data_IF_879460180986
#
_entry.id   IF_879460180986
#
_cell.length_a   1.000
_cell.length_b   1.000
_cell.length_c   1.000
_cell.angle_alpha   90.00
_cell.angle_beta   90.00
_cell.angle_gamma   90.00
#
_symmetry.space_group_name_H-M   'P 1'
#
loop_
_entity.id
_entity.type
_entity.pdbx_description
1 polymer ?
#
# COMPACT_ATOMS: atom_id res chain seq x y z
N UNK A 1 21.87 -1.51 -18.50
CA UNK A 1 21.75 -2.78 -17.27
C UNK A 1 20.05 -2.43 -17.15
N UNK A 2 19.62 -3.84 -17.52
CA UNK A 2 18.10 -3.44 -18.38
C UNK A 2 16.95 -2.53 -17.38
N UNK A 3 17.11 -1.55 -17.98
CA UNK A 3 15.03 -1.21 -17.40
C UNK A 3 14.07 -2.24 -18.34
N UNK A 4 14.44 -3.15 -17.99
CA UNK A 4 13.42 -4.36 -18.58
C UNK A 4 12.26 -4.40 -17.48
N UNK A 5 11.00 -3.42 -17.38
CA UNK A 5 9.94 -4.67 -17.61
C UNK A 5 8.78 -3.22 -17.22
N UNK A 6 8.52 -2.54 -18.48
CA UNK A 6 7.24 -2.18 -19.15
C UNK A 6 5.87 -2.89 -18.99
N UNK A 7 5.81 -3.40 -17.91
CA UNK A 7 4.80 -4.51 -18.24
C UNK A 7 2.95 -3.88 -18.61
N UNK A 8 2.98 -4.17 -20.10
CA UNK A 8 1.51 -4.04 -20.95
C UNK A 8 1.20 -4.81 -20.66
N UNK A 9 0.05 -4.76 -19.93
CA UNK A 9 -1.36 -5.88 -20.34
C UNK A 9 -2.17 -5.00 -21.20
N UNK A 10 -2.43 -6.03 -22.67
CA UNK A 10 -2.84 -6.12 -23.64
C UNK A 10 -4.45 -6.45 -23.64
N UNK A 11 -5.58 -5.69 -23.14
CA UNK A 11 -6.77 -5.26 -22.88
C UNK A 11 -7.26 -5.51 -24.35
N UNK A 12 -7.72 -6.11 -25.52
CA UNK A 12 -8.97 -5.95 -26.49
C UNK A 12 -8.10 -4.64 -27.46
N UNK A 13 -7.73 -3.31 -27.02
CA UNK A 13 -7.37 -2.31 -27.84
C UNK A 13 -6.53 -1.40 -27.17
N UNK A 14 -6.24 -1.75 -25.65
CA UNK A 14 -5.37 -0.67 -24.88
C UNK A 14 -4.70 -0.98 -24.36
N UNK A 15 -3.27 -0.71 -24.12
CA UNK A 15 -2.07 -0.62 -23.25
C UNK A 15 -1.91 0.06 -21.92
N UNK A 16 -2.67 -0.82 -20.83
CA UNK A 16 -2.40 -0.52 -19.87
C UNK A 16 -0.80 -0.43 -19.15
N UNK A 17 -0.73 0.93 -18.84
CA UNK A 17 0.82 0.79 -17.70
C UNK A 17 0.41 0.10 -16.59
N UNK A 18 0.80 -1.14 -16.06
CA UNK A 18 0.61 -2.00 -15.01
C UNK A 18 1.40 -1.21 -13.75
N UNK A 19 3.05 -0.08 -14.08
CA UNK A 19 3.04 0.98 -13.04
C UNK A 19 2.16 1.78 -12.85
N UNK A 20 1.36 2.38 -13.38
CA UNK A 20 0.30 3.14 -12.70
C UNK A 20 -1.05 2.96 -12.52
N UNK A 21 -1.33 1.51 -12.45
CA UNK A 21 -2.22 0.97 -11.86
C UNK A 21 -1.50 0.59 -10.71
N UNK A 22 -0.92 0.24 -10.30
CA UNK A 22 -0.05 -0.29 -8.95
C UNK A 22 0.48 1.42 -8.21
N UNK A 23 0.81 1.93 -8.99
CA UNK A 23 1.01 3.46 -8.41
C UNK A 23 -0.15 4.04 -7.54
N UNK A 24 -1.24 3.81 -8.52
CA UNK A 24 -2.80 4.45 -7.95
C UNK A 24 -3.18 3.36 -6.70
N UNK A 25 -3.46 2.47 -7.16
CA UNK A 25 -4.05 1.76 -5.68
C UNK A 25 -2.86 1.35 -4.70
N UNK A 26 -1.64 1.37 -4.41
CA UNK A 26 -0.48 1.75 -3.88
C UNK A 26 -1.09 3.64 -3.13
N UNK A 27 -1.36 4.34 -3.72
CA UNK A 27 -1.37 5.36 -3.06
C UNK A 27 -2.72 5.05 -2.51
N UNK A 28 -4.17 4.51 -2.61
CA UNK A 28 -5.36 4.36 -2.34
C UNK A 28 -5.34 3.58 -1.03
N UNK A 29 -4.36 2.40 -0.69
CA UNK A 29 -4.46 1.53 0.08
C UNK A 29 -3.53 2.52 1.31
N UNK A 30 -2.37 3.42 0.92
CA UNK A 30 -1.69 3.81 1.77
C UNK A 30 -2.49 4.87 2.41
N UNK A 31 -3.26 5.81 1.63
CA UNK A 31 -4.27 7.07 2.18
C UNK A 31 -5.08 6.50 3.30
N UNK A 32 -6.05 4.74 3.33
CA UNK A 32 -6.77 4.29 4.05
C UNK A 32 -6.21 4.34 5.41
N UNK A 33 -4.85 3.66 5.35
CA UNK A 33 -3.86 3.08 6.38
C UNK A 33 -3.39 4.66 6.99
N UNK A 34 -3.42 5.62 6.47
CA UNK A 34 -3.33 7.05 7.41
C UNK A 34 -4.65 7.40 7.95
N UNK A 35 -5.55 7.49 7.12
CA UNK A 35 -7.00 8.00 7.60
C UNK A 35 -7.10 7.16 8.81
N UNK A 36 -6.93 6.06 8.94
CA UNK A 36 -7.65 5.23 9.74
C UNK A 36 -6.77 5.38 11.86
N UNK A 37 -5.33 5.31 11.18
CA UNK A 37 -4.60 5.99 12.07
C UNK A 37 -4.96 7.15 12.67
N UNK A 38 -5.13 8.43 11.59
CA UNK A 38 -5.40 9.65 12.26
C UNK A 38 -6.64 10.10 12.81
N UNK A 39 -7.70 8.80 12.64
CA UNK A 39 -8.89 8.93 13.16
C UNK A 39 -8.70 8.54 14.88
N UNK A 40 -7.82 7.43 14.99
CA UNK A 40 -7.79 7.02 15.91
C UNK A 40 -6.52 7.70 16.94
N UNK A 41 -6.00 9.36 16.14
CA UNK A 41 -5.35 9.89 16.99
C UNK A 41 -3.92 8.98 17.35
N UNK A 42 -3.68 8.55 16.40
CA UNK A 42 -2.06 7.59 17.08
C UNK A 42 -1.20 8.60 16.14
N UNK A 43 0.08 8.68 16.82
CA UNK A 43 1.00 8.87 16.06
C UNK A 43 1.78 7.60 15.01
N UNK A 44 2.49 8.24 13.95
CA UNK A 44 3.62 7.01 13.33
C UNK A 44 4.33 6.47 14.45
N UNK A 45 4.89 7.01 15.72
CA UNK A 45 5.86 6.16 16.46
C UNK A 45 4.94 5.31 17.34
N UNK A 46 4.12 5.57 17.78
CA UNK A 46 2.43 4.83 18.11
C UNK A 46 2.36 3.71 17.77
N UNK A 47 1.81 3.89 16.86
CA UNK A 47 1.76 3.04 15.26
C UNK A 47 3.28 1.93 15.00
N UNK A 48 4.27 2.20 14.95
CA UNK A 48 5.27 1.45 14.85
C UNK A 48 5.57 1.09 15.96
N UNK A 49 5.66 1.33 17.15
CA UNK A 49 5.36 0.47 18.40
C UNK A 49 4.57 -0.29 18.18
N UNK A 50 3.28 -0.16 18.21
CA UNK A 50 2.21 -1.36 18.13
C UNK A 50 2.57 -2.73 17.15
N UNK A 51 2.38 -2.15 16.29
CA UNK A 51 2.99 -3.34 14.79
C UNK A 51 4.37 -3.82 15.13
N UNK A 52 5.39 -3.31 16.13
CA UNK A 52 6.46 -4.60 16.28
C UNK A 52 7.15 -4.13 14.78
N UNK A 53 7.37 -2.49 14.50
CA UNK A 53 8.50 -2.03 13.51
C UNK A 53 8.86 -0.89 13.79
N UNK A 54 10.31 -0.44 13.02
CA UNK A 54 10.97 0.25 13.24
C UNK A 54 9.97 1.52 12.73
N UNK A 55 9.89 2.97 13.38
CA UNK A 55 9.18 4.34 12.84
C UNK A 55 9.29 4.37 11.71
N UNK A 56 10.54 3.92 11.31
CA UNK A 56 11.14 4.50 9.93
C UNK A 56 10.19 3.46 8.72
N UNK A 57 10.11 2.50 8.80
CA UNK A 57 9.00 1.63 8.38
C UNK A 57 8.08 2.24 7.95
N UNK A 58 7.38 2.78 8.73
CA UNK A 58 6.01 3.37 9.08
C UNK A 58 6.05 4.75 8.84
N UNK A 59 7.36 5.66 8.70
CA UNK A 59 7.43 6.93 7.39
C UNK A 59 7.56 6.73 6.07
N UNK A 60 7.95 5.70 5.82
CA UNK A 60 8.48 4.93 4.16
C UNK A 60 6.76 4.85 3.78
N UNK A 61 6.25 4.05 4.38
CA UNK A 61 4.89 3.28 4.19
C UNK A 61 4.13 4.66 3.62
N UNK A 62 4.04 5.47 4.59
CA UNK A 62 3.23 6.28 4.45
C UNK A 62 3.37 7.60 3.43
N UNK A 63 4.56 7.50 3.30
CA UNK A 63 5.28 8.39 1.87
C UNK A 63 4.99 8.01 0.35
N UNK A 64 4.56 6.69 0.16
CA UNK A 64 3.84 6.05 -0.88
C UNK A 64 5.46 5.61 -1.53
N UNK A 65 6.70 5.76 -1.34
CA UNK A 65 7.90 5.99 -1.52
C UNK A 65 8.41 4.11 -2.35
N UNK A 66 7.83 3.73 -1.36
CA UNK A 66 7.83 1.90 -2.02
C UNK A 66 6.93 1.34 -2.13
N UNK A 67 7.09 0.09 -2.45
CA UNK A 67 6.13 -1.39 -2.43
C UNK A 67 6.08 -1.85 -1.14
N UNK A 68 5.12 -1.52 -0.07
CA UNK A 68 4.91 -2.71 0.79
C UNK A 68 4.39 -3.73 0.74
N UNK A 69 5.15 -4.67 1.27
CA UNK A 69 4.79 -6.03 1.31
C UNK A 69 3.26 -6.58 2.02
N UNK A 70 2.71 -7.68 1.70
CA UNK A 70 1.59 -8.23 2.24
C UNK A 70 1.87 -7.91 3.47
N UNK A 71 2.26 -8.87 4.13
CA UNK A 71 3.02 -8.98 5.36
C UNK A 71 3.27 -8.05 6.04
N UNK A 72 3.56 -6.77 5.77
CA UNK A 72 3.78 -5.82 6.35
C UNK A 72 2.31 -5.13 6.50
N UNK A 73 1.66 -4.89 5.27
CA UNK A 73 0.15 -4.37 5.24
C UNK A 73 -0.44 -5.05 6.14
N UNK A 74 -0.74 -6.34 6.56
CA UNK A 74 -1.12 -7.40 8.01
C UNK A 74 -0.67 -6.43 8.93
N UNK A 75 0.75 -6.46 9.28
CA UNK A 75 0.87 -6.20 10.58
C UNK A 75 0.53 -4.95 10.83
N UNK A 76 0.62 -3.79 9.91
CA UNK A 76 -0.14 -2.31 10.53
C UNK A 76 -1.41 -2.46 10.31
N UNK A 77 -2.49 -2.98 9.46
CA UNK A 77 -3.35 -3.39 9.90
C UNK A 77 -4.13 -3.87 10.90
N UNK A 78 -3.37 -5.07 11.51
CA UNK A 78 -3.74 -5.46 13.13
C UNK A 78 -3.13 -4.34 13.90
N UNK A 79 -2.36 -3.70 13.76
CA UNK A 79 -1.80 -2.78 14.90
C UNK A 79 -2.85 -1.84 14.98
N UNK A 80 -3.60 -1.25 14.10
CA UNK A 80 -4.36 -0.48 14.19
C UNK A 80 -5.97 -1.11 14.62
N UNK A 81 -6.07 -2.57 15.15
CA UNK A 81 -7.55 -3.36 15.08
C UNK A 81 -8.35 -3.33 13.89
N UNK A 82 -7.40 -3.71 12.58
CA UNK A 82 -8.45 -3.59 11.38
C UNK A 82 -7.60 -4.88 10.66
N UNK A 83 -8.15 -5.09 9.74
CA UNK A 83 -8.08 -6.31 9.11
C UNK A 83 -8.41 -6.37 7.73
N UNK A 84 -7.05 -6.77 7.07
CA UNK A 84 -7.24 -6.39 5.85
C UNK A 84 -7.61 -7.64 4.81
N UNK A 85 -8.83 -7.11 3.64
CA UNK A 85 -9.03 -7.75 2.42
C UNK A 85 -9.01 -7.29 1.26
N UNK A 86 -8.43 -8.05 0.66
CA UNK A 86 -8.23 -8.08 -1.03
C UNK A 86 -8.84 -8.87 -1.52
N UNK A 87 -9.96 -8.16 -2.55
CA UNK A 87 -10.80 -8.54 -3.81
C UNK A 87 -10.30 -8.17 -5.07
N UNK A 88 -10.80 -9.19 -5.83
CA UNK A 88 -10.40 -8.62 -7.70
C UNK A 88 -12.00 -8.43 -8.08
N UNK A 89 -11.87 -6.86 -8.78
CA UNK A 89 -13.06 -6.87 -9.70
C UNK A 89 -12.45 -7.37 -11.13
N UNK A 90 -13.76 -7.32 -11.78
CA UNK A 90 -13.94 -7.53 -13.35
C UNK A 90 -13.24 -5.92 -14.05
N UNK A 91 -12.43 -5.74 -14.83
CA UNK A 91 -11.75 -5.11 -15.66
C UNK A 91 -12.96 -4.36 -16.93
N UNK A 92 -14.09 -3.94 -16.58
CA UNK A 92 -14.75 -3.00 -17.64
C UNK A 92 -14.11 -2.05 -18.28
#
# INVERSE_FOLDING_TARGET
>A
MGNSMDYIYTSAEQKILIEVEQKSIRQSVIEQYIRCRKIQGMTQAKLAKRAGIPRTNITRFESGNYNPSLEMLVRIAAALGMTLQVQLMGKE
#
